data_IF_410954320783
#
_entry.id   IF_410954320783
#
_cell.length_a   1.000
_cell.length_b   1.000
_cell.length_c   1.000
_cell.angle_alpha   90.00
_cell.angle_beta   90.00
_cell.angle_gamma   90.00
#
_symmetry.space_group_name_H-M   'P 1'
#
loop_
_entity.id
_entity.type
_entity.pdbx_description
1 polymer ?
#
# COMPACT_ATOMS: atom_id res chain seq x y z
N UNK A 1 36.80 0.15 -19.28
CA UNK A 1 35.49 0.85 -19.32
C UNK A 1 34.98 0.13 -20.77
N UNK A 2 33.69 -0.89 -20.92
CA UNK A 2 32.88 -0.64 -22.02
C UNK A 2 32.56 0.21 -22.67
N UNK A 3 32.43 0.43 -23.77
CA UNK A 3 31.15 1.55 -24.40
C UNK A 3 29.73 1.15 -24.36
N UNK A 4 29.56 0.42 -23.60
CA UNK A 4 28.13 -0.18 -22.96
C UNK A 4 27.70 1.30 -22.13
N UNK A 5 28.54 1.59 -21.21
CA UNK A 5 28.31 2.54 -20.44
C UNK A 5 28.20 3.71 -20.88
N UNK A 6 29.42 4.21 -21.66
CA UNK A 6 28.99 5.35 -22.20
C UNK A 6 27.68 5.47 -23.33
N UNK A 7 27.04 4.89 -23.89
CA UNK A 7 26.27 4.80 -24.73
C UNK A 7 24.89 4.87 -23.50
N UNK A 8 24.27 4.39 -22.45
CA UNK A 8 23.78 4.72 -21.77
C UNK A 8 23.71 6.32 -21.20
N UNK A 9 24.94 6.41 -20.80
CA UNK A 9 24.42 7.76 -20.42
C UNK A 9 24.38 9.02 -21.43
N UNK A 10 25.09 8.68 -22.25
CA UNK A 10 24.39 9.08 -23.49
C UNK A 10 22.93 9.07 -23.52
N UNK A 11 21.99 8.39 -23.79
CA UNK A 11 21.06 7.84 -23.81
C UNK A 11 20.43 8.99 -22.82
N UNK A 12 20.58 8.48 -21.66
CA UNK A 12 19.97 9.26 -20.09
C UNK A 12 20.09 11.00 -20.47
N UNK A 13 21.33 11.20 -21.32
CA UNK A 13 21.19 12.91 -21.35
C UNK A 13 20.26 13.53 -22.24
N UNK A 14 20.19 12.37 -23.29
CA UNK A 14 19.08 13.27 -24.43
C UNK A 14 17.74 12.35 -24.00
N UNK A 15 17.23 12.07 -22.93
CA UNK A 15 15.85 12.16 -22.51
C UNK A 15 15.26 13.43 -22.00
N UNK A 16 16.21 14.94 -21.59
CA UNK A 16 16.30 15.52 -20.83
C UNK A 16 15.11 15.74 -19.65
N UNK A 17 15.17 14.85 -19.16
CA UNK A 17 14.33 14.43 -17.60
C UNK A 17 15.37 14.16 -16.60
N UNK A 18 15.77 15.18 -15.86
CA UNK A 18 16.96 15.00 -14.89
C UNK A 18 16.40 14.09 -13.63
N UNK A 19 15.15 14.01 -13.29
CA UNK A 19 14.39 13.24 -12.25
C UNK A 19 14.98 11.90 -12.48
N UNK A 20 14.78 11.50 -14.00
CA UNK A 20 15.27 9.63 -14.45
C UNK A 20 16.41 9.54 -14.16
N UNK A 21 17.34 10.91 -14.37
CA UNK A 21 18.63 10.29 -14.63
C UNK A 21 19.71 10.06 -13.27
N UNK A 22 18.51 10.67 -12.15
CA UNK A 22 18.76 10.68 -10.35
C UNK A 22 18.35 9.69 -10.48
N UNK A 23 17.28 8.56 -10.38
CA UNK A 23 16.63 7.85 -10.16
C UNK A 23 17.38 6.43 -10.60
N UNK A 24 18.19 6.64 -11.64
CA UNK A 24 19.14 6.02 -12.44
C UNK A 24 20.91 5.77 -12.02
N UNK A 25 20.94 7.06 -11.50
CA UNK A 25 22.23 7.49 -10.47
C UNK A 25 22.52 6.92 -9.27
N UNK A 26 21.45 6.88 -9.16
CA UNK A 26 21.31 6.86 -7.08
C UNK A 26 21.22 5.24 -6.98
N UNK A 27 20.82 4.53 -8.13
CA UNK A 27 21.04 2.84 -8.50
C UNK A 27 22.49 2.31 -7.80
N UNK A 28 23.42 3.30 -7.46
CA UNK A 28 25.12 3.22 -7.45
C UNK A 28 25.38 2.97 -6.02
N UNK A 29 23.98 4.01 -5.65
CA UNK A 29 24.74 4.24 -3.95
C UNK A 29 24.24 3.52 -2.98
N UNK A 30 24.78 3.08 -1.74
CA UNK A 30 24.47 2.58 -0.32
C UNK A 30 22.66 2.87 -0.12
N UNK A 31 22.38 1.65 -0.18
CA UNK A 31 20.99 1.52 -0.48
C UNK A 31 20.98 1.81 1.41
N UNK A 32 21.64 1.65 2.80
CA UNK A 32 20.79 1.76 3.81
C UNK A 32 20.78 3.45 4.11
N UNK A 33 19.91 3.52 5.36
CA UNK A 33 19.81 4.76 5.48
C UNK A 33 18.01 5.03 5.86
N UNK A 34 17.81 6.05 6.93
CA UNK A 34 16.41 6.33 7.12
C UNK A 34 15.20 6.19 6.21
N UNK A 35 13.86 5.63 5.75
CA UNK A 35 13.11 5.33 5.31
C UNK A 35 11.73 5.95 5.98
N UNK A 36 11.02 6.96 5.42
CA UNK A 36 10.25 7.63 5.68
C UNK A 36 8.79 6.67 4.95
N UNK A 37 8.16 6.46 6.06
CA UNK A 37 6.48 5.98 6.11
C UNK A 37 5.62 7.11 6.17
N UNK A 38 4.66 7.26 5.58
CA UNK A 38 3.50 8.55 5.47
C UNK A 38 1.99 7.88 5.47
N UNK A 39 1.15 8.36 6.13
CA UNK A 39 -0.35 7.59 6.08
C UNK A 39 -0.62 8.60 5.28
N UNK A 40 -2.10 7.66 4.74
CA UNK A 40 -2.91 8.93 4.05
C UNK A 40 -4.16 8.30 4.05
N UNK A 41 -4.66 7.33 4.65
CA UNK A 41 -5.33 6.71 5.48
C UNK A 41 -6.05 5.67 4.41
N UNK A 42 -7.05 4.85 4.83
CA UNK A 42 -7.93 3.61 4.14
C UNK A 42 -6.54 2.67 3.93
N UNK A 43 -6.05 2.42 3.03
CA UNK A 43 -4.64 1.63 2.73
C UNK A 43 -3.31 2.23 1.39
N UNK A 44 -3.39 3.73 1.76
CA UNK A 44 -2.58 4.96 0.91
C UNK A 44 -1.39 4.99 1.87
N UNK A 45 -0.56 4.78 1.17
CA UNK A 45 0.99 4.87 1.92
C UNK A 45 1.46 5.28 0.62
N UNK A 46 2.70 6.50 1.63
CA UNK A 46 4.06 6.88 0.94
C UNK A 46 5.16 6.44 1.83
N UNK A 47 6.04 5.70 0.71
CA UNK A 47 7.45 5.32 1.01
C UNK A 47 8.48 6.04 0.68
N UNK A 48 9.40 6.95 1.51
CA UNK A 48 10.25 7.79 0.62
C UNK A 48 11.79 6.65 1.40
N UNK A 49 12.65 6.54 0.53
CA UNK A 49 14.09 6.43 0.07
C UNK A 49 14.83 6.81 0.96
N UNK A 50 15.57 6.87 1.68
CA UNK A 50 17.14 7.26 1.99
C UNK A 50 17.44 8.35 1.03
N UNK A 51 17.32 8.16 -0.62
CA UNK A 51 17.60 9.25 -1.56
C UNK A 51 16.76 10.31 -2.00
N UNK A 52 14.93 9.94 -1.22
CA UNK A 52 14.27 10.79 -1.23
C UNK A 52 13.43 10.01 -2.26
N UNK A 53 13.67 8.91 -3.23
CA UNK A 53 12.83 8.28 -3.91
C UNK A 53 11.51 8.02 -3.08
N UNK A 54 10.18 8.62 -3.76
CA UNK A 54 9.04 8.10 -3.59
C UNK A 54 7.92 7.01 -4.05
N UNK A 55 7.31 6.15 -3.44
CA UNK A 55 6.66 5.38 -4.25
C UNK A 55 5.26 5.47 -2.74
N UNK A 56 3.98 5.99 -3.86
CA UNK A 56 2.81 5.89 -3.63
C UNK A 56 2.01 4.80 -3.84
N UNK A 57 1.48 4.12 -2.48
CA UNK A 57 0.59 3.04 -3.44
C UNK A 57 -0.86 3.19 -2.68
N UNK A 58 -1.83 2.31 -3.65
CA UNK A 58 -3.31 2.42 -3.14
C UNK A 58 -3.62 4.19 -2.75
N UNK A 59 -3.43 5.09 -3.53
CA UNK A 59 -4.87 6.35 -3.32
C UNK A 59 -6.25 5.83 -3.59
N UNK A 60 -7.19 6.55 -3.01
CA UNK A 60 -8.21 6.17 -3.14
C UNK A 60 -9.44 7.54 -3.65
N UNK A 61 -10.85 6.62 -3.90
CA UNK A 61 -11.56 7.59 -4.89
C UNK A 61 -12.76 6.88 -4.27
N UNK A 62 -14.28 8.48 -4.89
CA UNK A 62 -14.98 7.35 -4.72
C UNK A 62 -15.89 6.93 -5.79
N UNK A 63 -16.57 5.93 -5.99
CA UNK A 63 -16.93 4.99 -7.10
C UNK A 63 -17.65 6.15 -8.28
N UNK A 64 -17.22 5.83 -9.60
CA UNK A 64 -17.54 6.74 -10.62
C UNK A 64 -18.93 6.82 -10.78
N UNK A 65 -19.80 5.90 -10.58
CA UNK A 65 -21.00 6.28 -10.38
C UNK A 65 -21.75 6.73 -9.45
N UNK A 66 -21.01 6.78 -8.14
CA UNK A 66 -21.54 7.63 -6.72
C UNK A 66 -22.49 7.06 -6.12
N UNK A 67 -22.44 5.70 -6.13
CA UNK A 67 -23.38 4.77 -5.75
C UNK A 67 -23.04 4.73 -4.31
N UNK A 68 -21.47 4.77 -3.91
CA UNK A 68 -20.64 4.66 -3.12
C UNK A 68 -19.52 5.46 -2.83
N UNK A 69 -20.03 6.37 -1.74
CA UNK A 69 -19.31 8.02 -1.32
C UNK A 69 -18.68 7.59 -0.56
N UNK A 70 -17.76 6.61 -0.23
CA UNK A 70 -17.21 6.67 0.72
C UNK A 70 -16.06 7.67 1.24
N UNK A 71 -15.91 8.47 0.97
CA UNK A 71 -15.00 9.35 0.93
C UNK A 71 -15.54 10.65 1.10
N UNK A 72 -15.36 11.55 1.72
CA UNK A 72 -16.07 13.12 1.82
C UNK A 72 -15.72 13.66 0.38
N UNK A 73 -13.89 13.90 0.40
CA UNK A 73 -13.60 14.10 -1.15
C UNK A 73 -12.64 13.09 -1.70
N UNK A 74 -12.63 12.76 -2.98
CA UNK A 74 -11.55 12.05 -3.91
C UNK A 74 -10.08 12.17 -2.87
N UNK A 75 -8.85 11.38 -3.54
CA UNK A 75 -8.10 11.41 -2.88
C UNK A 75 -7.16 13.00 -2.82
N UNK A 76 -6.46 13.62 -1.95
CA UNK A 76 -5.85 14.68 -2.65
C UNK A 76 -5.00 14.73 -3.73
N UNK A 77 -4.56 15.50 -4.31
CA UNK A 77 -3.29 15.79 -5.53
C UNK A 77 -2.38 15.75 -4.56
N UNK A 78 -1.44 14.33 -4.91
CA UNK A 78 -0.18 14.25 -4.57
C UNK A 78 0.96 14.02 -5.30
N UNK A 79 1.91 14.86 -5.29
CA UNK A 79 3.31 14.86 -6.13
C UNK A 79 4.30 13.67 -5.40
N UNK A 80 4.42 12.67 -6.03
CA UNK A 80 5.38 11.18 -6.14
C UNK A 80 5.95 10.99 -7.10
N UNK A 81 7.50 10.41 -6.84
CA UNK A 81 7.82 10.32 -7.93
C UNK A 81 7.28 8.46 -8.69
N UNK A 82 6.68 7.47 -8.04
CA UNK A 82 6.06 6.48 -8.25
C UNK A 82 4.61 5.95 -7.85
N UNK A 83 3.71 5.89 -8.26
CA UNK A 83 2.59 6.01 -8.30
C UNK A 83 2.11 4.26 -8.28
N UNK A 84 1.28 3.47 -7.45
CA UNK A 84 1.40 1.85 -7.45
C UNK A 84 -0.09 1.56 -6.87
N UNK A 85 -0.94 1.64 -7.60
CA UNK A 85 -2.21 0.12 -7.37
C UNK A 85 -1.95 -1.38 -7.13
N UNK A 86 -2.83 -1.27 -5.77
CA UNK A 86 -2.38 -3.10 -5.65
C UNK A 86 -3.46 -3.85 -6.69
N UNK A 87 -4.72 -3.53 -6.91
CA UNK A 87 -5.40 -3.95 -7.40
C UNK A 87 -6.83 -2.48 -8.28
N UNK A 88 -7.78 -2.65 -9.31
CA UNK A 88 -8.40 -1.97 -9.21
C UNK A 88 -9.90 -1.86 -8.86
N UNK A 89 -10.47 -1.28 -7.04
CA UNK A 89 -11.63 -1.21 -6.81
C UNK A 89 -11.10 0.42 -6.31
N UNK A 90 -12.09 1.04 -6.35
CA UNK A 90 -12.03 2.72 -6.17
C UNK A 90 -11.38 3.38 -5.11
N UNK A 91 -11.47 2.34 -3.60
CA UNK A 91 -11.06 2.82 -2.63
C UNK A 91 -9.33 2.37 -2.50
N UNK A 92 -8.48 2.04 -4.51
CA UNK A 92 -7.18 1.65 -4.35
C UNK A 92 -6.62 2.38 -5.60
N UNK A 93 -7.60 2.63 -6.79
CA UNK A 93 -6.91 2.66 -7.81
C UNK A 93 -7.08 4.17 -8.24
N UNK A 94 -6.74 5.52 -7.16
CA UNK A 94 -6.99 6.60 -7.93
C UNK A 94 -5.81 7.16 -8.50
N UNK A 95 -5.05 7.01 -9.38
CA UNK A 95 -3.61 7.08 -9.84
C UNK A 95 -3.83 8.08 -10.46
N UNK A 96 -4.83 8.35 -10.90
CA UNK A 96 -4.82 9.84 -12.02
C UNK A 96 -4.60 10.72 -10.73
N UNK A 97 -4.84 10.98 -9.33
CA UNK A 97 -4.72 11.92 -8.63
C UNK A 97 -3.25 12.11 -7.81
N UNK A 98 -2.18 11.36 -8.73
CA UNK A 98 -0.82 11.70 -8.09
C UNK A 98 -0.45 12.23 -9.74
N UNK A 99 0.73 13.36 -9.44
CA UNK A 99 1.41 14.23 -10.14
C UNK A 99 2.73 13.18 -10.15
N UNK A 100 2.72 12.16 -10.69
CA UNK A 100 3.95 11.29 -10.68
C UNK A 100 4.77 10.93 -12.18
N UNK A 101 6.14 10.93 -11.95
CA UNK A 101 6.76 10.61 -13.00
C UNK A 101 6.60 8.77 -13.77
N UNK A 102 5.63 7.78 -12.80
CA UNK A 102 5.80 6.83 -12.98
C UNK A 102 4.27 6.14 -12.56
N UNK A 103 3.73 5.97 -12.89
CA UNK A 103 2.08 5.17 -12.61
C UNK A 103 2.20 3.93 -13.11
N UNK A 104 1.67 2.84 -12.12
CA UNK A 104 2.07 1.33 -11.83
C UNK A 104 0.56 0.69 -11.28
N UNK A 105 -0.50 0.58 -12.76
CA UNK A 105 -1.53 0.20 -12.12
C UNK A 105 -0.85 -2.05 -12.02
N UNK A 106 -1.11 -2.25 -10.86
CA UNK A 106 -1.07 -3.52 -10.57
C UNK A 106 0.00 -4.29 -11.37
N UNK A 107 0.73 -3.73 -10.61
CA UNK A 107 2.62 -4.06 -11.13
C UNK A 107 2.48 -5.20 -10.78
N UNK A 108 3.19 -6.00 -12.03
CA UNK A 108 3.61 -7.62 -11.50
C UNK A 108 5.24 -7.23 -12.30
N UNK A 109 6.32 -8.34 -11.74
CA UNK A 109 7.86 -7.81 -11.61
C UNK A 109 8.54 -7.08 -10.86
N UNK A 110 9.73 -6.82 -11.13
CA UNK A 110 10.32 -6.33 -10.37
C UNK A 110 11.02 -4.93 -11.36
N UNK A 111 10.65 -3.84 -10.29
CA UNK A 111 11.01 -2.59 -10.87
C UNK A 111 12.26 -1.64 -10.35
N UNK A 112 13.49 -0.93 -10.59
CA UNK A 112 14.00 -0.61 -9.96
C UNK A 112 14.10 0.87 -10.05
N UNK A 113 14.22 1.94 -9.07
CA UNK A 113 13.82 3.37 -9.18
C UNK A 113 15.35 3.71 -8.29
N UNK A 114 16.59 4.23 -8.51
CA UNK A 114 17.53 4.66 -7.77
C UNK A 114 17.57 3.38 -6.36
N UNK A 115 17.65 3.92 -5.57
CA UNK A 115 17.72 3.28 -4.09
C UNK A 115 16.75 2.45 -3.98
N UNK A 116 15.53 2.38 -4.62
CA UNK A 116 14.55 1.81 -4.30
C UNK A 116 14.20 0.44 -5.05
N UNK A 117 13.70 -0.50 -4.59
CA UNK A 117 12.95 -1.81 -5.60
C UNK A 117 12.07 -1.92 -5.45
N UNK A 118 10.98 -1.58 -6.22
CA UNK A 118 9.36 -2.35 -6.07
C UNK A 118 9.06 -3.62 -6.84
N UNK A 119 8.62 -4.48 -5.90
CA UNK A 119 8.42 -5.66 -6.77
C UNK A 119 6.80 -5.96 -6.27
N UNK A 120 6.19 -6.86 -7.79
CA UNK A 120 4.55 -7.17 -7.50
C UNK A 120 4.81 -8.36 -7.54
N UNK A 121 3.87 -9.00 -6.87
CA UNK A 121 3.61 -10.23 -7.05
C UNK A 121 1.74 -10.56 -7.10
N UNK A 122 2.10 -11.12 -8.08
CA UNK A 122 0.76 -11.57 -8.73
C UNK A 122 -0.21 -12.45 -8.12
N UNK A 123 -1.53 -11.90 -7.60
CA UNK A 123 -2.47 -13.51 -6.42
C UNK A 123 -4.09 -12.74 -7.00
N UNK A 124 -4.75 -12.86 -5.92
CA UNK A 124 -6.11 -13.07 -5.65
C UNK A 124 -6.66 -12.05 -4.76
N UNK A 125 -7.57 -10.80 -5.12
CA UNK A 125 -8.23 -10.35 -3.92
C UNK A 125 -8.74 -11.33 -2.85
N UNK A 126 -9.28 -10.89 -1.75
CA UNK A 126 -10.04 -11.52 -0.75
C UNK A 126 -11.38 -11.72 -1.45
N UNK A 127 -11.96 -12.54 -0.75
CA UNK A 127 -13.17 -13.04 -1.06
C UNK A 127 -14.10 -13.22 -0.33
N UNK A 128 -15.12 -12.57 0.04
CA UNK A 128 -16.24 -12.63 1.30
C UNK A 128 -15.89 -13.76 2.21
N UNK A 129 -16.01 -13.85 3.71
CA UNK A 129 -15.67 -14.41 4.56
C UNK A 129 -17.40 -14.86 4.53
N UNK A 130 -18.36 -16.14 5.06
CA UNK A 130 -19.35 -16.52 5.24
C UNK A 130 -19.86 -15.84 6.76
N UNK A 131 -19.07 -15.27 7.64
CA UNK A 131 -19.13 -14.30 8.16
C UNK A 131 -19.68 -12.61 7.93
N UNK A 132 -19.02 -12.37 6.83
CA UNK A 132 -19.28 -10.43 6.62
C UNK A 132 -20.63 -10.44 6.78
N UNK A 133 -20.81 -9.08 7.55
CA UNK A 133 -21.69 -8.58 7.69
C UNK A 133 -22.42 -7.90 6.51
N UNK A 134 -21.85 -8.01 5.38
CA UNK A 134 -22.44 -7.54 3.85
C UNK A 134 -22.15 -9.12 2.93
N UNK A 135 -23.06 -9.19 2.51
CA UNK A 135 -22.79 -9.66 1.19
C UNK A 135 -22.78 -9.12 -0.50
N UNK A 136 -21.45 -8.66 0.21
CA UNK A 136 -20.77 -7.54 -1.61
C UNK A 136 -20.48 -8.14 -2.29
N UNK A 137 -21.14 -9.69 -3.00
CA UNK A 137 -21.37 -10.35 -4.31
C UNK A 137 -22.82 -9.56 -4.76
N UNK A 138 -24.29 -9.54 -3.64
CA UNK A 138 -25.35 -9.28 -3.98
C UNK A 138 -25.28 -7.62 -4.30
N UNK A 139 -24.23 -7.36 -3.22
CA UNK A 139 -24.19 -5.49 -3.55
C UNK A 139 -24.01 -5.29 -4.50
N UNK A 140 -22.43 -5.47 -5.23
CA UNK A 140 -22.22 -5.26 -6.46
C UNK A 140 -22.90 -5.70 -7.85
N UNK A 141 -23.72 -6.95 -7.54
CA UNK A 141 -24.40 -7.82 -8.89
C UNK A 141 -26.03 -6.20 -8.90
N UNK A 142 -26.13 -6.01 -7.98
CA UNK A 142 -27.79 -4.73 -7.68
C UNK A 142 -27.14 -3.57 -7.92
N UNK A 143 -25.68 -3.09 -7.52
CA UNK A 143 -25.66 -1.78 -8.10
C UNK A 143 -24.39 -1.39 -9.30
N UNK A 144 -23.52 -2.66 -9.53
CA UNK A 144 -22.74 -2.26 -10.84
C UNK A 144 -23.23 -3.28 -12.12
N UNK A 145 -23.95 -4.66 -11.78
CA UNK A 145 -24.39 -5.34 -12.64
C UNK A 145 -23.43 -6.49 -13.42
N UNK A 146 -21.93 -6.28 -12.11
CA UNK A 146 -21.34 -6.88 -12.33
C UNK A 146 -20.57 -7.58 -11.36
N UNK A 147 -20.57 -9.22 -11.57
CA UNK A 147 -19.86 -9.87 -10.90
C UNK A 147 -18.66 -9.56 -10.40
N UNK A 148 -18.02 -9.06 -9.23
CA UNK A 148 -16.22 -8.65 -9.46
C UNK A 148 -15.63 -10.06 -8.68
N UNK A 149 -16.21 -10.98 -8.10
CA UNK A 149 -15.20 -12.02 -7.36
C UNK A 149 -14.49 -12.50 -8.08
N UNK A 150 -12.87 -12.93 -7.91
CA UNK A 150 -12.20 -12.92 -8.54
C UNK A 150 -12.46 -14.57 -9.02
N UNK A 151 -12.05 -14.67 -10.44
CA UNK A 151 -12.65 -16.30 -11.14
C UNK A 151 -11.59 -16.90 -10.36
N UNK A 152 -12.19 -18.40 -10.03
CA UNK A 152 -11.39 -19.06 -9.42
C UNK A 152 -11.03 -20.37 -10.75
N UNK A 153 -10.00 -19.41 -10.92
CA UNK A 153 -9.19 -20.21 -12.03
C UNK A 153 -7.31 -19.86 -11.59
N UNK A 154 -7.01 -20.72 -11.46
CA UNK A 154 -5.40 -20.45 -11.20
C UNK A 154 -4.23 -19.89 -11.80
N UNK A 155 -5.14 -19.14 -13.55
CA UNK A 155 -4.19 -18.60 -14.10
C UNK A 155 -4.84 -16.91 -14.43
N UNK A 156 -5.60 -16.67 -13.39
CA UNK A 156 -6.60 -15.36 -13.20
C UNK A 156 -5.84 -14.77 -12.08
N UNK A 157 -5.29 -13.53 -11.86
CA UNK A 157 -5.34 -13.03 -11.02
C UNK A 157 -5.94 -11.84 -10.98
N UNK A 158 -6.03 -11.02 -10.07
CA UNK A 158 -6.54 -9.46 -10.04
C UNK A 158 -5.91 -8.35 -8.91
N UNK A 159 -5.33 -8.94 -7.69
CA UNK A 159 -4.06 -8.47 -7.33
C UNK A 159 -3.26 -8.81 -7.19
N UNK A 160 -2.07 -7.75 -6.84
CA UNK A 160 -0.96 -7.47 -6.55
C UNK A 160 -0.39 -6.84 -4.94
N UNK A 161 0.57 -8.31 -4.50
CA UNK A 161 0.76 -7.66 -3.05
C UNK A 161 2.45 -6.72 -4.06
N UNK A 162 2.47 -5.43 -3.02
CA UNK A 162 3.70 -4.91 -3.45
C UNK A 162 4.61 -4.93 -2.25
N UNK A 163 5.81 -5.64 -2.99
CA UNK A 163 7.34 -4.89 -1.93
C UNK A 163 7.67 -4.11 -2.37
N UNK A 164 8.54 -3.35 -1.38
CA UNK A 164 9.47 -2.20 -1.39
C UNK A 164 10.67 -2.64 -0.39
N UNK A 165 11.47 -2.79 -1.32
CA UNK A 165 12.82 -2.76 -0.42
C UNK A 165 13.81 -1.32 -0.60
N UNK A 166 14.22 -0.96 0.37
CA UNK A 166 15.04 0.31 0.62
C UNK A 166 15.36 0.75 1.33
N UNK A 167 17.09 0.91 1.88
CA UNK A 167 17.41 1.46 3.21
C UNK A 167 17.55 0.15 4.39
N UNK A 168 17.82 -0.77 3.14
CA UNK A 168 17.96 -2.23 4.20
C UNK A 168 16.78 -2.76 4.37
N UNK A 169 15.75 -2.67 4.49
CA UNK A 169 14.34 -2.76 4.79
C UNK A 169 13.49 -3.50 3.73
N UNK A 170 12.95 -4.44 3.86
CA UNK A 170 11.96 -5.06 3.28
C UNK A 170 10.34 -4.80 3.45
N UNK A 171 9.79 -4.15 2.91
CA UNK A 171 8.46 -3.65 3.39
C UNK A 171 7.06 -4.46 2.32
N UNK A 172 6.28 -5.22 3.46
CA UNK A 172 5.36 -5.71 2.24
C UNK A 172 4.07 -4.74 2.43
N UNK A 173 3.29 -4.31 1.44
CA UNK A 173 1.60 -3.67 1.46
C UNK A 173 1.04 -4.91 1.13
N UNK A 174 0.16 -5.09 2.22
CA UNK A 174 -0.56 -6.61 1.56
C UNK A 174 -2.09 -6.07 0.82
N UNK A 175 -2.77 -4.98 0.66
CA UNK A 175 -3.88 -4.29 0.49
C UNK A 175 -4.89 -5.27 0.53
N UNK A 176 -5.81 -5.78 0.03
CA UNK A 176 -6.93 -6.51 -0.12
C UNK A 176 -6.71 -8.19 -0.40
N UNK A 177 -5.42 -8.47 -0.36
CA UNK A 177 -5.03 -9.24 -0.68
C UNK A 177 -5.58 -11.05 -0.14
N UNK A 178 -5.94 -12.25 -0.37
CA UNK A 178 -6.07 -13.31 0.44
C UNK A 178 -5.11 -13.43 1.26
N UNK A 179 -5.84 -13.84 2.67
CA UNK A 179 -4.64 -14.75 3.57
C UNK A 179 -3.96 -15.64 3.56
N UNK A 180 -4.36 -16.29 2.31
CA UNK A 180 -3.70 -18.14 2.04
C UNK A 180 -3.15 -17.65 0.90
N UNK A 181 -2.63 -16.84 0.35
CA UNK A 181 -1.79 -17.47 -1.23
C UNK A 181 -0.46 -18.48 -1.03
N UNK A 182 -0.80 -18.80 -2.08
CA UNK A 182 0.23 -20.33 -2.66
C UNK A 182 1.36 -19.95 -1.97
N UNK A 183 2.20 -21.24 -1.71
CA UNK A 183 3.66 -21.39 -1.13
C UNK A 183 4.70 -20.34 -1.70
N UNK A 184 4.35 -20.58 -2.96
CA UNK A 184 5.16 -19.99 -4.24
C UNK A 184 4.95 -18.18 -3.90
N UNK A 185 3.93 -17.41 -3.71
CA UNK A 185 3.81 -16.36 -3.07
C UNK A 185 4.66 -15.79 -1.67
N UNK A 186 4.58 -17.24 -1.02
CA UNK A 186 5.10 -16.98 0.85
C UNK A 186 6.57 -17.20 0.36
N UNK A 187 7.38 -17.92 -0.73
CA UNK A 187 8.73 -17.99 -0.72
C UNK A 187 9.11 -16.58 -1.18
N UNK A 188 8.36 -15.80 -2.85
CA UNK A 188 8.91 -14.89 -2.86
C UNK A 188 8.79 -13.11 -2.07
N UNK A 189 8.00 -13.60 -1.16
CA UNK A 189 8.21 -12.64 0.20
C UNK A 189 9.22 -12.82 1.05
N UNK A 190 9.72 -13.87 0.86
CA UNK A 190 10.65 -13.95 1.98
C UNK A 190 10.94 -12.90 3.85
N UNK A 191 11.66 -12.69 4.17
CA UNK A 191 11.95 -12.13 4.95
C UNK A 191 11.19 -10.88 4.87
N UNK A 192 10.35 -10.25 5.67
CA UNK A 192 9.36 -8.90 5.91
C UNK A 192 9.58 -8.58 7.05
N UNK A 193 10.28 -7.38 6.91
CA UNK A 193 10.45 -6.10 8.39
C UNK A 193 9.67 -5.51 8.67
N UNK A 194 8.82 -5.03 7.56
CA UNK A 194 7.55 -4.00 8.18
C UNK A 194 6.16 -4.45 6.96
N UNK A 195 4.94 -4.95 7.60
CA UNK A 195 3.92 -5.34 7.22
C UNK A 195 2.88 -4.54 7.26
N UNK A 196 2.61 -3.77 5.75
CA UNK A 196 1.27 -3.04 6.57
C UNK A 196 0.24 -3.81 5.69
N UNK A 197 -0.92 -4.30 6.69
CA UNK A 197 -1.72 -5.42 7.01
C UNK A 197 -3.64 -4.36 7.20
N UNK A 198 -4.43 -5.09 6.47
CA UNK A 198 -5.70 -4.80 6.50
C UNK A 198 -6.17 -5.33 8.16
N UNK A 199 -7.06 -4.62 9.08
CA UNK A 199 -7.10 -5.04 10.20
C UNK A 199 -8.86 -4.25 9.81
N UNK A 200 -9.88 -3.98 8.94
CA UNK A 200 -11.18 -3.22 8.59
C UNK A 200 -12.53 -4.48 9.91
N UNK A 201 -11.92 -5.58 9.98
CA UNK A 201 -12.96 -6.63 10.61
C UNK A 201 -14.34 -6.76 9.65
N UNK A 202 -14.54 -5.88 8.35
CA UNK A 202 -15.47 -6.43 7.53
C UNK A 202 -16.08 -7.51 7.34
N UNK A 203 -15.12 -8.97 7.31
CA UNK A 203 -15.22 -10.09 7.02
C UNK A 203 -15.02 -10.06 5.42
N UNK A 204 -15.17 -8.72 4.85
CA UNK A 204 -15.34 -8.52 3.05
C UNK A 204 -13.48 -8.88 2.66
N UNK A 205 -12.68 -7.95 3.26
CA UNK A 205 -10.99 -8.11 3.12
C UNK A 205 -10.44 -8.72 4.32
N UNK A 206 -10.45 -8.48 5.36
CA UNK A 206 -9.98 -9.41 6.40
C UNK A 206 -10.24 -9.11 7.74
N UNK A 207 -10.95 -10.42 8.33
CA UNK A 207 -11.26 -11.11 9.68
C UNK A 207 -9.94 -10.99 10.09
N UNK A 208 -9.85 -10.58 11.60
CA UNK A 208 -8.84 -10.72 12.64
C UNK A 208 -7.76 -11.55 12.85
N UNK A 209 -8.88 -12.86 12.42
CA UNK A 209 -8.39 -14.24 12.92
C UNK A 209 -7.39 -14.44 11.44
N UNK A 210 -7.83 -13.54 10.07
CA UNK A 210 -6.72 -13.90 8.66
C UNK A 210 -5.81 -13.09 9.16
N UNK A 211 -5.38 -12.15 9.41
CA UNK A 211 -4.71 -10.61 9.84
C UNK A 211 -3.15 -11.80 10.57
N UNK A 212 -4.22 -12.21 11.93
CA UNK A 212 -3.19 -12.69 12.86
C UNK A 212 -2.45 -14.08 11.67
N UNK A 213 -3.03 -14.88 11.31
CA UNK A 213 -2.39 -16.06 10.50
C UNK A 213 -1.32 -15.60 9.58
N UNK A 214 -1.74 -14.38 8.79
CA UNK A 214 -0.70 -13.86 8.05
C UNK A 214 0.84 -13.40 8.78
N UNK A 215 0.32 -12.69 9.86
CA UNK A 215 1.73 -11.86 10.82
C UNK A 215 2.32 -13.50 11.70
N UNK A 216 1.69 -14.36 11.75
CA UNK A 216 2.54 -15.62 12.15
C UNK A 216 2.89 -16.40 11.76
N UNK A 217 2.46 -16.00 10.08
CA UNK A 217 3.57 -16.65 8.77
C UNK A 217 4.96 -15.58 8.20
N UNK A 218 4.35 -14.71 7.93
CA UNK A 218 5.67 -13.51 7.79
C UNK A 218 6.28 -13.06 8.92
N UNK A 219 5.96 -13.63 10.20
CA UNK A 219 6.23 -13.15 11.70
C UNK A 219 7.53 -11.64 11.28
N UNK A 220 6.64 -10.59 11.11
CA UNK A 220 7.46 -9.54 10.30
C UNK A 220 7.75 -8.50 11.90
N UNK A 221 8.89 -7.89 11.68
CA UNK A 221 9.57 -6.89 13.40
C UNK A 221 8.32 -5.47 13.29
N UNK A 222 7.85 -5.70 12.26
CA UNK A 222 6.62 -3.94 12.48
C UNK A 222 5.50 -4.67 11.67
N UNK A 223 4.59 -4.02 12.66
CA UNK A 223 2.82 -4.45 11.98
C UNK A 223 2.40 -3.09 12.00
N UNK A 224 1.91 -2.50 10.44
CA UNK A 224 1.60 -1.36 10.45
C UNK A 224 -0.30 -1.78 9.73
N UNK A 225 -1.19 -1.60 10.79
CA UNK A 225 -2.31 -1.91 10.60
C UNK A 225 -2.76 -0.65 9.12
N UNK A 226 -3.62 -0.86 8.36
CA UNK A 226 -4.04 -0.45 7.25
C UNK A 226 -5.96 -0.91 7.12
N UNK A 227 -6.35 0.10 6.26
CA UNK A 227 -7.92 -0.11 5.78
C UNK A 227 -8.80 -0.18 6.44
N UNK A 228 -8.89 1.23 7.29
CA UNK A 228 -10.11 1.24 9.02
C UNK A 228 -10.52 2.07 8.62
N UNK A 229 -11.48 2.28 9.19
CA UNK A 229 -12.58 3.73 9.38
C UNK A 229 -11.86 4.99 9.77
N UNK A 230 -11.76 5.72 9.40
CA UNK A 230 -10.92 7.09 9.52
C UNK A 230 -11.98 8.44 9.79
N UNK A 231 -12.19 9.11 11.27
CA UNK A 231 -12.98 10.03 11.05
C UNK A 231 -12.51 11.09 10.28
N UNK A 232 -13.42 11.90 9.65
CA UNK A 232 -13.32 13.29 8.75
C UNK A 232 -12.61 12.93 7.44
N UNK A 233 -12.43 11.74 6.94
CA UNK A 233 -11.84 11.14 5.38
C UNK A 233 -12.98 10.39 5.49
N UNK A 234 -13.59 9.20 5.85
CA UNK A 234 -14.43 8.18 5.73
C UNK A 234 -16.11 8.92 5.81
N UNK A 235 -17.12 8.41 5.29
CA UNK A 235 -18.57 8.29 5.67
C UNK A 235 -19.00 7.09 6.21
N UNK A 236 -19.95 7.47 7.16
CA UNK A 236 -20.11 6.33 7.50
C UNK A 236 -21.13 5.34 6.92
N UNK A 237 -21.43 5.53 5.48
CA UNK A 237 -21.68 4.79 4.37
C UNK A 237 -20.78 3.80 4.41
N UNK A 238 -19.72 4.16 4.75
CA UNK A 238 -18.52 2.84 4.31
C UNK A 238 -18.70 1.46 5.33
N UNK A 239 -18.21 0.48 4.57
CA UNK A 239 -18.11 -0.23 5.39
C UNK A 239 -17.37 -1.09 6.43
N UNK A 240 -16.03 -0.52 6.38
CA UNK A 240 -15.18 -0.11 7.03
C UNK A 240 -15.35 -0.34 8.57
N UNK A 241 -14.55 -1.05 9.20
CA UNK A 241 -14.91 -0.56 10.81
C UNK A 241 -13.47 -0.06 11.39
N UNK A 242 -13.47 0.28 12.26
CA UNK A 242 -12.72 1.14 13.00
C UNK A 242 -11.12 -0.35 13.58
N UNK A 243 -10.00 0.27 14.19
CA UNK A 243 -8.36 -0.47 13.99
C UNK A 243 -8.60 -0.55 15.58
N UNK A 244 -9.30 0.01 16.92
CA UNK A 244 -9.07 0.46 17.91
C UNK A 244 -9.01 -1.13 18.67
N UNK A 245 -10.20 -1.91 18.57
CA UNK A 245 -10.56 -3.31 18.86
C UNK A 245 -9.43 -4.17 18.81
N UNK A 246 -8.82 -4.30 17.26
CA UNK A 246 -7.10 -4.96 16.88
C UNK A 246 -5.99 -4.49 17.76
N UNK A 247 -6.02 -3.37 17.70
CA UNK A 247 -4.96 -2.56 18.42
C UNK A 247 -4.82 -2.73 20.00
N UNK A 248 -5.84 -2.67 20.71
CA UNK A 248 -6.13 -2.47 22.06
C UNK A 248 -5.54 -4.21 22.93
N UNK A 249 -5.97 -5.11 21.79
CA UNK A 249 -5.94 -6.13 22.22
C UNK A 249 -4.33 -6.92 22.18
N UNK A 250 -3.61 -5.81 21.40
CA UNK A 250 -2.10 -6.08 21.49
C UNK A 250 -1.43 -5.69 22.88
N UNK A 251 -0.21 -6.40 22.87
CA UNK A 251 0.62 -6.07 24.05
C UNK A 251 1.88 -4.87 23.82
N UNK A 252 2.72 -4.78 22.37
CA UNK A 252 3.83 -4.09 21.96
C UNK A 252 3.01 -2.73 20.68
N UNK A 253 2.77 -2.23 21.52
CA UNK A 253 1.59 -0.99 20.52
C UNK A 253 2.67 0.18 20.55
N UNK A 254 2.80 0.90 19.78
CA UNK A 254 3.14 2.09 19.10
C UNK A 254 2.02 3.06 18.36
N UNK A 255 1.55 3.83 19.33
CA UNK A 255 0.78 4.75 18.61
C UNK A 255 1.34 6.05 18.39
N UNK A 256 1.39 6.23 16.93
CA UNK A 256 2.10 6.94 16.28
C UNK A 256 1.32 8.94 16.67
N UNK A 257 2.62 9.66 16.75
CA UNK A 257 1.98 10.89 16.83
C UNK A 257 1.95 11.85 15.66
N UNK A 258 1.53 11.56 14.65
CA UNK A 258 1.03 12.10 13.36
C UNK A 258 1.16 11.37 11.96
N UNK A 259 1.33 11.92 11.12
CA UNK A 259 0.73 11.00 9.74
C UNK A 259 2.41 10.36 9.34
N UNK A 260 3.43 10.33 9.86
CA UNK A 260 4.56 10.04 9.58
C UNK A 260 5.44 9.29 10.23
N UNK A 261 6.53 8.69 10.07
CA UNK A 261 7.39 7.54 10.70
C UNK A 261 7.90 7.67 10.20
N UNK A 262 9.94 7.83 10.78
CA UNK A 262 10.97 7.06 9.70
C UNK A 262 11.40 5.92 10.88
N UNK A 263 11.59 5.14 10.37
CA UNK A 263 12.39 4.01 10.37
C UNK A 263 14.03 3.67 10.00
N UNK A 264 14.72 3.15 10.66
CA UNK A 264 15.91 2.76 10.56
C UNK A 264 16.20 1.25 10.61
N UNK A 265 17.24 0.42 9.93
CA UNK A 265 17.09 -1.00 10.27
C UNK A 265 17.38 -1.47 11.08
N UNK A 266 18.35 -0.71 12.30
CA UNK A 266 19.11 -0.89 12.91
C UNK A 266 18.49 -1.20 14.58
N UNK A 267 17.17 -0.37 14.06
CA UNK A 267 16.06 0.15 14.98
C UNK A 267 15.36 -1.11 15.45
N UNK A 268 14.78 -1.32 14.20
CA UNK A 268 13.63 -2.24 13.73
C UNK A 268 13.74 -3.55 14.09
N UNK A 269 15.74 -3.98 14.03
CA UNK A 269 15.66 -5.08 14.23
C UNK A 269 15.69 -5.49 15.70
N UNK A 270 15.74 -4.76 16.53
CA UNK A 270 15.48 -4.91 17.87
C UNK A 270 13.63 -5.07 18.44
N UNK A 271 12.81 -5.02 17.51
CA UNK A 271 11.42 -5.01 17.51
C UNK A 271 11.25 -6.71 17.06
N UNK A 272 10.20 -6.88 17.84
CA UNK A 272 9.39 -8.37 17.36
C UNK A 272 7.72 -8.02 17.09
N UNK A 273 7.28 -7.61 16.57
CA UNK A 273 5.77 -8.33 15.98
C UNK A 273 5.05 -7.04 16.44
N UNK A 274 6.14 -5.93 16.73
CA UNK A 274 5.36 -4.47 17.58
C UNK A 274 4.79 -3.92 15.91
N UNK A 275 3.35 -3.35 17.26
CA UNK A 275 2.56 -2.39 16.13
C UNK A 275 2.71 -1.53 16.18
N UNK A 276 2.79 -0.37 15.30
CA UNK A 276 2.66 1.18 14.70
C UNK A 276 1.77 1.46 14.16
N UNK A 277 0.92 2.13 15.34
CA UNK A 277 -0.79 2.69 14.74
C UNK A 277 -0.78 4.00 14.57
N UNK A 278 -1.57 4.71 13.52
CA UNK A 278 -1.69 6.30 12.73
C UNK A 278 -2.30 6.78 13.16
N UNK A 279 -3.63 5.66 13.75
CA UNK A 279 -5.05 6.27 14.09
C UNK A 279 -5.58 7.12 12.80
N UNK A 280 -6.12 8.71 13.73
CA UNK A 280 -6.75 9.29 12.76
C UNK A 280 -5.80 10.30 11.84
N UNK A 281 -4.35 10.08 11.72
CA UNK A 281 -3.48 10.64 11.25
C UNK A 281 -2.72 10.89 9.88
N UNK A 282 -3.74 11.52 8.99
CA UNK A 282 -2.77 11.73 7.42
C UNK A 282 -2.51 12.67 7.17
N UNK A 283 -1.76 12.00 5.91
CA UNK A 283 -0.35 13.05 5.75
C UNK A 283 -0.80 13.97 4.50
N UNK A 284 -2.06 14.74 4.23
CA UNK A 284 -2.04 15.97 4.16
C UNK A 284 -2.92 16.61 4.59
N UNK A 285 -3.37 18.14 4.43
CA UNK A 285 -4.12 19.16 5.32
C UNK A 285 -5.44 18.66 5.02
N UNK A 286 -5.72 17.61 5.99
CA UNK A 286 -7.32 17.47 6.36
C UNK A 286 -8.51 18.22 6.38
N UNK A 287 -8.10 19.59 7.22
CA UNK A 287 -9.36 20.27 7.02
C UNK A 287 -8.79 21.94 5.41
N UNK A 288 -8.27 21.50 4.85
CA UNK A 288 -8.13 22.56 3.82
C UNK A 288 -8.63 21.34 2.52
N UNK A 289 -8.52 20.35 2.95
CA UNK A 289 -9.40 18.90 1.86
C UNK A 289 -10.55 19.28 1.85
N UNK A 290 -10.91 18.99 3.46
CA UNK A 290 -12.60 19.12 4.09
C UNK A 290 -13.14 19.60 3.49
N UNK A 291 -12.70 21.16 3.23
CA UNK A 291 -13.39 22.82 2.41
C UNK A 291 -13.17 22.36 1.04
N UNK A 292 -12.34 21.93 0.04
CA UNK A 292 -12.07 22.23 -1.24
C UNK A 292 -12.04 20.94 -1.71
N UNK A 293 -12.24 20.20 -1.29
CA UNK A 293 -11.70 18.40 -2.05
C UNK A 293 -10.14 18.63 -2.76
N UNK A 294 -9.39 19.34 -2.37
CA UNK A 294 -7.66 19.57 -2.74
C UNK A 294 -6.98 18.92 -1.94
#
# INVERSE_FOLDING_TARGET
>A
MTDIDTGLNAWQMTTNHNRMIELQDAALTPKDGPVELAFYGSSAFRITSPMGVSVLIDPWRNHPARTWDWYFHDFPITEVDIGVSTHAHFDHDALHRLDAHVLLDRLIGMYRFGDMTVYGLADKHAVDSSCALYDFKKVHEKFSGVNIEPPDNPRSWDHCLIVVETGGMRIVHWGDNRHNPPDAIWKALGTIDIALLPVDQSQHVMGHVHTEAIIQRLAPRVVVPHHYYIWDVLQRQSTLQGAEQWVDARENVEKIHGPRRVYRIEEIDKLEKAVHFFGDHVAFDKEAWLKTGR
#
